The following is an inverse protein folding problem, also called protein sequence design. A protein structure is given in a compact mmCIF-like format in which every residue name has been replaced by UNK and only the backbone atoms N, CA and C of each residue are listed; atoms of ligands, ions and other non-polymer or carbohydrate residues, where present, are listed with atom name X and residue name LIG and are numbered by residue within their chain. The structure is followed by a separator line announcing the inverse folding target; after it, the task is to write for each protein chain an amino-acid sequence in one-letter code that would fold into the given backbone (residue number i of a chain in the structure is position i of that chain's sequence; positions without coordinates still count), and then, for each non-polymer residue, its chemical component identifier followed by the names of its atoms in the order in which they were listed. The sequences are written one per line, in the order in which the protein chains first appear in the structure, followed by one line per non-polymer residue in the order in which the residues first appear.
data_IF_218647287302
#
_entry.id   IF_218647287302
#
_cell.length_a   1.000
_cell.length_b   1.000
_cell.length_c   1.000
_cell.angle_alpha   90.00
_cell.angle_beta   90.00
_cell.angle_gamma   90.00
#
_symmetry.space_group_name_H-M   'P 1'
#
loop_
_entity.id
_entity.type
_entity.pdbx_description
1 polymer ?
#
# COMPACT_ATOMS: atom_id res chain seq x y z
N UNK A 1 1.07 -3.94 12.06
CA UNK A 1 1.00 -2.85 12.60
C UNK A 1 1.42 -1.79 11.27
N UNK A 2 -0.58 -1.21 10.89
CA UNK A 2 -0.55 -0.39 10.09
C UNK A 2 -0.49 1.51 11.08
N UNK A 3 -0.20 2.11 10.14
CA UNK A 3 -0.04 3.64 10.51
C UNK A 3 -1.42 3.92 11.00
N UNK A 4 -0.92 4.56 12.31
CA UNK A 4 -1.78 5.52 13.48
C UNK A 4 -2.69 6.66 11.92
N UNK A 5 -4.36 6.90 12.74
CA UNK A 5 -4.86 7.77 11.47
C UNK A 5 -4.23 9.52 11.45
N UNK A 6 -3.50 9.77 12.94
CA UNK A 6 -2.81 10.95 13.34
C UNK A 6 -1.43 10.61 12.13
N UNK A 7 -0.97 9.51 11.99
CA UNK A 7 0.74 9.44 10.89
C UNK A 7 -0.02 9.65 9.87
N UNK A 8 -1.15 8.52 9.60
CA UNK A 8 -1.94 9.28 8.23
C UNK A 8 -2.29 10.50 7.90
N UNK A 9 -2.83 11.04 8.42
CA UNK A 9 -3.50 12.58 8.27
C UNK A 9 -2.08 13.66 7.88
N UNK A 10 -1.02 13.34 8.29
CA UNK A 10 -0.01 13.94 7.86
C UNK A 10 0.91 13.43 6.76
N UNK A 11 0.38 12.51 6.03
CA UNK A 11 1.33 11.82 4.63
C UNK A 11 -0.03 11.90 3.45
N UNK A 12 -1.39 12.14 4.16
CA UNK A 12 -2.24 11.73 3.12
C UNK A 12 -2.36 12.89 2.08
N UNK A 13 -2.02 14.35 2.52
CA UNK A 13 -1.48 15.50 1.59
C UNK A 13 -0.52 15.44 0.62
N UNK A 14 0.29 14.62 0.56
CA UNK A 14 1.58 14.66 -0.19
C UNK A 14 1.79 14.19 -1.27
N UNK A 15 0.72 12.67 -1.59
CA UNK A 15 0.35 12.01 -2.91
C UNK A 15 -0.23 13.16 -3.47
N UNK A 16 -0.20 12.40 -5.03
CA UNK A 16 -0.59 13.43 -6.11
C UNK A 16 -1.60 12.91 -6.10
N UNK A 17 -2.71 13.97 -7.03
CA UNK A 17 -3.82 13.92 -7.09
C UNK A 17 -4.63 12.12 -8.26
N UNK A 18 -5.55 11.57 -7.36
CA UNK A 18 -5.66 10.48 -7.58
C UNK A 18 -6.85 10.29 -9.17
N UNK A 19 -6.31 11.20 -9.81
CA UNK A 19 -7.24 11.76 -11.15
C UNK A 19 -6.42 10.29 -12.01
N UNK A 20 -7.13 9.39 -12.23
CA UNK A 20 -6.85 8.28 -13.60
C UNK A 20 -6.40 8.48 -14.66
N UNK A 21 -5.39 9.01 -14.65
CA UNK A 21 -4.59 9.16 -16.23
C UNK A 21 -3.68 7.70 -16.20
N UNK A 22 -4.85 7.38 -17.81
CA UNK A 22 -4.58 6.23 -18.19
C UNK A 22 -3.55 4.94 -17.86
N UNK A 23 -4.65 3.76 -17.44
CA UNK A 23 -4.01 2.59 -17.02
C UNK A 23 -4.78 1.96 -15.71
N UNK A 24 -5.92 2.31 -15.45
CA UNK A 24 -6.87 1.79 -14.31
C UNK A 24 -6.85 2.28 -12.69
N UNK A 25 -7.71 1.37 -12.01
CA UNK A 25 -8.19 2.00 -10.89
C UNK A 25 -6.95 2.09 -9.63
N UNK A 26 -6.37 3.19 -9.64
CA UNK A 26 -5.22 3.41 -8.56
C UNK A 26 -5.64 2.32 -7.37
N UNK A 27 -4.85 1.79 -6.81
CA UNK A 27 -4.95 1.24 -5.18
C UNK A 27 -5.36 2.83 -3.95
N UNK A 28 -5.86 2.18 -3.00
CA UNK A 28 -5.98 3.48 -2.36
C UNK A 28 -4.15 4.00 -1.41
N UNK A 29 -4.38 4.94 -1.53
CA UNK A 29 -2.93 5.10 -1.24
C UNK A 29 -2.78 4.89 0.42
N UNK A 30 -3.59 4.90 1.19
CA UNK A 30 -2.78 4.50 2.55
C UNK A 30 -2.88 2.95 2.71
N UNK A 31 -3.73 2.37 1.61
CA UNK A 31 -3.36 0.57 1.94
C UNK A 31 -1.87 0.40 1.61
N UNK A 32 -1.37 1.54 0.27
CA UNK A 32 0.20 1.10 -0.32
C UNK A 32 1.04 1.95 1.05
N UNK A 33 0.63 2.49 1.27
CA UNK A 33 2.01 3.98 2.34
C UNK A 33 1.72 2.00 3.60
N UNK A 34 0.89 2.02 4.18
CA UNK A 34 0.44 1.04 5.01
C UNK A 34 1.48 -0.33 4.80
N UNK A 35 1.63 -0.93 3.71
CA UNK A 35 2.05 -2.06 2.86
C UNK A 35 3.72 -1.44 3.27
N UNK A 36 3.95 -0.60 3.02
CA UNK A 36 5.45 -0.24 2.51
C UNK A 36 5.97 0.15 4.03
N UNK A 37 4.92 0.80 4.99
CA UNK A 37 5.32 1.41 6.80
C UNK A 37 5.63 0.07 6.98
N UNK A 38 4.81 -1.35 7.01
CA UNK A 38 5.15 -2.32 7.55
C UNK A 38 6.36 -3.15 7.24
N UNK A 39 6.29 -3.27 5.37
CA UNK A 39 7.56 -3.68 5.30
C UNK A 39 9.10 -3.23 5.90
N UNK A 40 8.83 -2.00 6.04
CA UNK A 40 10.57 -1.44 6.56
C UNK A 40 10.59 -1.77 7.97
N UNK A 41 9.16 -1.96 8.26
CA UNK A 41 9.51 -2.55 10.19
C UNK A 41 9.58 -3.26 10.56
N UNK A 42 8.96 -4.52 9.72
CA UNK A 42 9.07 -5.75 10.10
C UNK A 42 10.21 -6.19 9.21
N UNK A 43 11.43 -5.61 7.98
CA UNK A 43 11.46 -6.70 7.05
C UNK A 43 10.82 -7.72 6.57
N UNK A 44 9.66 -7.60 6.79
CA UNK A 44 8.68 -9.04 5.54
C UNK A 44 9.14 -8.79 4.02
N UNK A 45 9.23 -9.74 3.63
CA UNK A 45 8.72 -9.94 2.02
C UNK A 45 7.17 -9.58 1.13
N UNK A 46 7.44 -8.65 0.55
CA UNK A 46 6.17 -8.12 -0.10
C UNK A 46 5.39 -9.28 -0.39
N UNK A 47 5.42 -10.38 -0.22
CA UNK A 47 4.35 -11.42 -0.66
C UNK A 47 3.82 -12.19 1.06
N UNK A 48 4.48 -11.82 1.59
CA UNK A 48 3.77 -12.44 3.32
C UNK A 48 3.09 -11.08 4.10
N UNK A 49 2.83 -9.70 3.58
CA UNK A 49 2.17 -9.02 3.81
C UNK A 49 1.02 -9.26 4.20
N UNK A 50 0.53 -8.94 5.28
CA UNK A 50 -0.87 -9.35 5.88
C UNK A 50 -2.01 -8.69 4.81
N UNK A 51 -3.30 -9.27 4.56
CA UNK A 51 -3.82 -8.99 3.74
C UNK A 51 -4.58 -7.53 3.83
N UNK A 52 -4.92 -7.20 4.63
CA UNK A 52 -5.30 -5.90 5.51
C UNK A 52 -4.38 -4.64 4.13
N UNK A 53 -3.32 -5.05 3.61
CA UNK A 53 -2.37 -4.25 2.98
C UNK A 53 -2.93 -3.99 1.74
N UNK A 54 -3.29 -5.42 1.13
CA UNK A 54 -3.55 -5.58 -0.12
C UNK A 54 -2.98 -6.89 -0.41
N UNK A 55 -3.65 -7.66 -1.47
CA UNK A 55 -2.82 -8.93 -2.20
C UNK A 55 -1.89 -8.55 -2.78
N UNK A 56 -0.99 -8.69 -2.50
CA UNK A 56 0.61 -8.36 -3.05
C UNK A 56 2.02 -9.69 -3.35
N UNK A 57 0.98 -11.03 -3.03
CA UNK A 57 0.92 -12.04 -3.71
C UNK A 57 1.66 -12.15 -5.17
N UNK A 58 2.68 -12.45 -5.62
CA UNK A 58 2.52 -12.36 -6.98
C UNK A 58 1.28 -13.29 -7.41
N UNK A 59 0.98 -13.26 -8.62
CA UNK A 59 -0.04 -14.07 -8.85
C UNK A 59 0.51 -15.55 -9.34
N UNK A 60 0.52 -17.02 -8.57
CA UNK A 60 2.05 -17.82 -9.21
C UNK A 60 1.55 -18.25 -10.25
N UNK A 61 0.40 -17.72 -11.10
CA UNK A 61 0.59 -18.35 -12.74
C UNK A 61 1.79 -17.42 -13.87
N UNK A 62 1.33 -16.04 -12.93
CA UNK A 62 2.76 -15.33 -13.99
C UNK A 62 2.58 -14.85 -15.28
N UNK A 63 0.55 -14.10 -15.33
CA UNK A 63 0.29 -13.80 -17.22
C UNK A 63 0.60 -12.77 -16.88
#
# INVERSE_FOLDING_TARGET
MSLTDAQWARIEPLPPDRTPKRGGRWRDHRQVIDAIAFKYRTGTPWMDLPERSGSWALDPQGR
#
